data_IF_245375064062
#
_entry.id   IF_245375064062
#
_cell.length_a   1.000
_cell.length_b   1.000
_cell.length_c   1.000
_cell.angle_alpha   90.00
_cell.angle_beta   90.00
_cell.angle_gamma   90.00
#
_symmetry.space_group_name_H-M   'P 1'
#
loop_
_entity.id
_entity.type
_entity.pdbx_description
1 polymer ?
#
# COMPACT_ATOMS: atom_id res chain seq x y z
N UNK A 1 -7.05 7.71 -13.47
CA UNK A 1 -6.76 6.04 -14.12
C UNK A 1 -5.75 6.53 -15.76
N UNK A 2 -6.15 7.48 -16.61
CA UNK A 2 -5.50 7.37 -17.50
C UNK A 2 -3.94 8.06 -17.53
N UNK A 3 -3.32 8.39 -16.28
CA UNK A 3 -2.06 8.79 -15.83
C UNK A 3 -1.33 7.95 -15.09
N UNK A 4 -2.13 6.75 -14.22
CA UNK A 4 -1.64 5.35 -13.59
C UNK A 4 -1.29 4.87 -15.07
N UNK A 5 -2.15 4.41 -15.90
CA UNK A 5 -1.97 3.80 -16.89
C UNK A 5 -0.78 4.32 -18.01
N UNK A 6 -0.29 5.25 -18.26
CA UNK A 6 0.64 5.53 -19.06
C UNK A 6 1.87 5.48 -18.08
N UNK A 7 1.13 6.28 -16.79
CA UNK A 7 2.81 5.78 -15.92
C UNK A 7 3.26 4.34 -15.82
N UNK A 8 2.01 3.38 -15.64
CA UNK A 8 2.15 2.13 -16.11
C UNK A 8 3.53 1.28 -17.42
N UNK A 9 3.05 1.97 -18.14
CA UNK A 9 3.50 1.80 -19.74
C UNK A 9 4.86 2.22 -19.71
N UNK A 10 5.35 4.10 -18.95
CA UNK A 10 6.56 4.41 -18.88
C UNK A 10 7.82 3.45 -17.96
N UNK A 11 6.81 2.83 -17.02
CA UNK A 11 7.62 2.04 -16.27
C UNK A 11 8.15 0.76 -16.97
N UNK A 12 7.47 0.23 -17.77
CA UNK A 12 7.94 -0.96 -18.40
C UNK A 12 9.71 -1.01 -18.81
N UNK A 13 10.56 -1.96 -18.04
CA UNK A 13 11.78 -2.08 -18.57
C UNK A 13 12.35 -1.22 -17.92
N UNK A 14 11.72 -0.55 -16.90
CA UNK A 14 12.81 0.51 -15.83
C UNK A 14 13.09 -0.11 -14.42
N UNK A 15 14.22 -0.14 -14.13
CA UNK A 15 13.81 -1.06 -12.65
C UNK A 15 13.26 -0.50 -11.78
N UNK A 16 12.21 -1.15 -10.80
CA UNK A 16 11.15 -1.17 -9.98
C UNK A 16 11.77 -0.33 -8.49
N UNK A 17 13.61 -1.00 -8.49
CA UNK A 17 13.95 -0.58 -7.37
C UNK A 17 14.40 1.14 -6.97
N UNK A 18 14.38 1.59 -8.03
CA UNK A 18 15.22 2.84 -8.77
C UNK A 18 14.02 4.14 -8.80
N UNK A 19 12.56 3.35 -9.38
CA UNK A 19 11.29 3.74 -9.40
C UNK A 19 10.80 4.29 -7.20
N UNK A 20 10.98 3.43 -6.75
CA UNK A 20 10.96 3.62 -5.13
C UNK A 20 11.91 4.38 -4.70
N UNK A 21 13.00 4.21 -5.33
CA UNK A 21 14.07 5.27 -4.43
C UNK A 21 13.74 6.99 -4.80
N UNK A 22 13.10 6.80 -5.92
CA UNK A 22 13.00 8.26 -6.42
C UNK A 22 11.57 8.74 -5.86
N UNK A 23 10.59 7.66 -6.03
CA UNK A 23 9.09 7.53 -5.12
C UNK A 23 9.41 8.29 -3.36
N UNK A 24 10.42 7.48 -2.66
CA UNK A 24 10.53 8.13 -1.44
C UNK A 24 11.13 9.15 -1.33
N UNK A 25 12.62 9.36 -2.08
CA UNK A 25 13.56 10.81 -1.97
C UNK A 25 12.11 12.18 -2.35
N UNK A 26 11.55 12.49 -3.40
CA UNK A 26 10.66 13.19 -3.36
C UNK A 26 9.83 12.89 -3.09
N UNK A 27 8.51 12.11 -2.59
CA UNK A 27 7.83 12.21 -1.50
C UNK A 27 7.93 12.79 0.21
N UNK A 28 8.93 11.89 0.23
CA UNK A 28 9.57 12.45 1.78
C UNK A 28 10.01 13.68 1.90
N UNK A 29 10.74 14.18 0.94
CA UNK A 29 11.08 15.67 0.73
C UNK A 29 9.97 16.88 0.59
N UNK A 30 8.77 16.45 -0.50
CA UNK A 30 7.15 16.97 0.03
C UNK A 30 6.58 16.95 0.90
N UNK A 31 6.87 15.67 1.67
CA UNK A 31 5.94 15.53 2.93
C UNK A 31 6.49 16.76 3.87
N UNK A 32 7.84 16.32 4.21
CA UNK A 32 8.48 17.37 5.47
C UNK A 32 8.24 18.59 5.04
N UNK A 33 8.36 19.11 3.59
CA UNK A 33 8.23 20.19 3.32
C UNK A 33 6.67 21.25 4.01
N UNK A 34 5.59 20.31 2.90
CA UNK A 34 4.54 20.84 3.78
C UNK A 34 4.21 20.61 4.92
N UNK A 35 4.60 19.88 6.29
CA UNK A 35 4.63 19.36 7.49
C UNK A 35 5.78 20.83 8.01
N UNK A 36 6.37 21.29 7.47
CA UNK A 36 7.11 22.74 8.07
C UNK A 36 6.51 23.81 7.99
N UNK A 37 6.21 23.86 6.72
CA UNK A 37 5.17 25.18 6.24
C UNK A 37 4.20 24.81 6.82
N UNK A 38 3.37 24.30 7.28
CA UNK A 38 1.88 24.16 7.85
C UNK A 38 2.56 24.47 9.30
N UNK A 39 3.27 24.26 10.05
CA UNK A 39 4.22 24.44 11.25
C UNK A 39 4.17 25.76 11.66
N UNK A 40 4.87 26.50 10.55
CA UNK A 40 5.04 27.97 10.52
C UNK A 40 4.06 28.64 9.96
N UNK A 41 2.66 28.11 9.84
CA UNK A 41 1.81 28.67 9.36
C UNK A 41 1.91 29.58 7.81
N UNK A 42 2.92 28.93 7.34
CA UNK A 42 2.84 29.27 5.28
C UNK A 42 1.80 29.20 5.10
N UNK A 43 1.15 27.63 5.03
CA UNK A 43 0.24 26.95 4.31
C UNK A 43 -0.91 26.57 5.31
N UNK A 44 -2.53 26.22 5.47
CA UNK A 44 -2.97 25.69 6.34
C UNK A 44 -2.76 23.95 6.87
N UNK A 45 -2.86 24.30 8.15
CA UNK A 45 -2.63 22.50 8.81
C UNK A 45 -4.49 22.43 8.96
N UNK A 46 -5.30 22.00 8.43
CA UNK A 46 -6.44 21.59 8.57
C UNK A 46 -6.82 20.72 9.89
N UNK A 47 -7.77 20.80 10.63
CA UNK A 47 -7.62 20.54 12.23
C UNK A 47 -8.81 20.12 12.44
N UNK A 48 -9.05 18.63 12.38
CA UNK A 48 -10.58 18.27 12.75
C UNK A 48 -10.72 17.34 13.95
N UNK A 49 -11.39 18.36 15.29
CA UNK A 49 -10.93 17.71 16.36
C UNK A 49 -9.80 17.66 16.88
N UNK A 50 -9.15 17.12 17.38
CA UNK A 50 -7.49 16.83 17.82
C UNK A 50 -6.45 16.35 16.93
N UNK A 51 -6.89 16.17 15.51
CA UNK A 51 -6.42 15.57 14.09
C UNK A 51 -6.10 16.70 13.53
N UNK A 52 -4.45 16.45 13.06
CA UNK A 52 -3.55 17.24 12.32
C UNK A 52 -2.99 16.73 10.90
N UNK A 53 -3.56 17.88 9.81
CA UNK A 53 -3.44 17.01 8.61
C UNK A 53 -2.17 18.01 8.48
N UNK A 54 -1.22 18.70 8.62
CA UNK A 54 -0.26 18.85 8.33
C UNK A 54 0.27 19.49 7.26
N UNK A 55 -0.36 20.30 6.59
CA UNK A 55 -0.18 21.19 4.92
C UNK A 55 -0.67 19.85 3.75
N UNK A 56 -1.28 18.71 4.51
CA UNK A 56 -2.24 17.45 3.37
C UNK A 56 -3.67 18.43 3.57
N UNK A 57 -4.50 17.87 2.56
CA UNK A 57 -6.27 18.04 2.52
C UNK A 57 -6.65 17.54 3.27
N UNK A 58 -6.42 16.55 4.11
CA UNK A 58 -6.92 15.71 5.00
C UNK A 58 -6.50 14.68 6.13
N UNK A 59 -6.54 14.48 7.31
CA UNK A 59 -5.67 13.48 8.66
C UNK A 59 -5.36 12.78 7.91
N UNK A 60 -6.31 11.92 6.99
CA UNK A 60 -5.97 9.93 6.58
C UNK A 60 -5.14 10.56 5.56
N UNK A 61 -5.36 11.47 4.82
CA UNK A 61 -4.36 11.54 4.03
C UNK A 61 -2.87 11.45 4.09
N UNK A 62 -2.66 12.68 5.03
CA UNK A 62 -1.25 12.52 5.91
C UNK A 62 -0.68 11.21 6.00
N UNK A 63 -1.30 10.72 6.79
CA UNK A 63 -0.97 9.28 7.82
C UNK A 63 -0.97 8.33 6.56
N UNK A 64 -1.93 8.59 5.57
CA UNK A 64 -1.27 7.63 4.48
C UNK A 64 -0.20 7.73 3.22
N UNK A 65 -0.06 8.63 3.20
CA UNK A 65 1.84 9.41 3.15
C UNK A 65 2.58 8.70 4.05
N UNK A 66 2.71 8.64 5.02
CA UNK A 66 3.68 8.30 5.88
C UNK A 66 3.59 6.81 5.92
N UNK A 67 2.23 6.32 5.38
CA UNK A 67 2.46 4.32 5.31
C UNK A 67 3.14 4.23 4.70
N UNK A 68 3.06 4.89 3.17
CA UNK A 68 3.26 4.42 1.73
C UNK A 68 5.14 4.80 1.83
N UNK A 69 5.47 5.76 2.23
CA UNK A 69 6.55 6.27 1.95
C UNK A 69 7.64 5.18 3.09
N UNK A 70 7.25 4.73 4.39
CA UNK A 70 7.51 3.90 4.94
C UNK A 70 7.40 2.33 4.34
N UNK A 71 6.34 1.44 3.77
CA UNK A 71 6.55 0.82 2.78
C UNK A 71 7.37 0.61 1.66
N UNK A 72 7.64 2.04 1.09
CA UNK A 72 8.82 2.03 -0.02
C UNK A 72 10.04 2.01 1.03
N UNK A 73 10.47 2.32 2.05
CA UNK A 73 11.99 2.62 2.20
C UNK A 73 11.98 1.04 2.94
N UNK A 74 10.95 0.48 3.64
CA UNK A 74 11.01 -1.02 3.95
C UNK A 74 11.65 -1.44 2.47
N UNK A 75 11.10 -1.66 1.88
CA UNK A 75 11.10 -2.61 0.40
C UNK A 75 12.69 -2.29 -0.06
N UNK A 76 13.29 -1.05 0.22
CA UNK A 76 14.50 -0.91 -0.35
C UNK A 76 15.83 -1.52 0.67
N UNK A 77 14.94 -1.62 2.00
CA UNK A 77 16.03 -1.79 3.27
C UNK A 77 15.92 -3.45 3.26
N UNK A 78 14.67 -4.03 3.28
CA UNK A 78 14.69 -5.70 3.24
C UNK A 78 15.95 -6.57 3.64
N UNK A 79 17.14 -6.23 2.86
CA UNK A 79 17.72 -7.46 2.77
C UNK A 79 18.88 -6.63 4.05
N UNK A 80 19.12 -5.61 4.72
CA UNK A 80 19.94 -4.85 5.29
C UNK A 80 19.45 -4.34 6.80
N UNK A 81 18.23 -4.93 6.84
CA UNK A 81 17.18 -4.00 8.05
C UNK A 81 18.13 -4.15 9.06
N UNK A 82 17.89 -3.45 10.19
CA UNK A 82 18.93 -2.83 11.33
C UNK A 82 17.58 -2.68 12.55
N UNK A 83 18.27 -2.76 13.75
CA UNK A 83 17.13 -2.32 14.20
C UNK A 83 16.62 -1.25 14.53
N UNK A 84 17.50 0.04 14.00
CA UNK A 84 17.23 1.58 13.77
C UNK A 84 15.90 1.64 13.04
N UNK A 85 15.63 0.73 11.94
CA UNK A 85 14.60 0.56 10.65
C UNK A 85 13.34 0.23 11.57
N UNK A 86 12.90 -0.99 12.41
CA UNK A 86 12.44 -0.87 13.33
C UNK A 86 11.84 0.06 13.96
N UNK A 87 12.89 1.04 14.80
CA UNK A 87 12.65 2.21 15.59
C UNK A 87 11.88 3.38 15.09
N UNK A 88 12.52 3.14 13.50
CA UNK A 88 11.46 4.66 13.04
C UNK A 88 10.07 4.03 12.56
N UNK A 89 9.97 2.53 12.36
CA UNK A 89 8.39 2.60 11.87
C UNK A 89 8.09 2.50 13.17
N UNK A 90 8.10 2.64 14.03
CA UNK A 90 7.47 2.57 15.66
C UNK A 90 7.52 4.05 16.12
N UNK A 91 8.42 4.93 15.68
CA UNK A 91 8.42 6.40 15.47
C UNK A 91 7.01 7.04 14.63
N UNK A 92 7.28 6.47 13.48
CA UNK A 92 6.09 6.73 12.72
C UNK A 92 4.57 6.20 12.81
N UNK A 93 4.43 5.23 13.54
CA UNK A 93 3.26 4.69 13.95
C UNK A 93 2.65 5.46 15.32
N UNK A 94 3.90 5.93 16.50
CA UNK A 94 3.39 6.85 17.44
C UNK A 94 2.84 7.97 16.59
N UNK A 95 3.99 8.60 16.38
CA UNK A 95 3.62 9.86 15.25
C UNK A 95 2.00 9.91 14.92
N UNK A 96 1.90 9.14 13.78
CA UNK A 96 0.51 9.03 13.85
C UNK A 96 -0.31 9.25 14.53
N UNK A 97 -0.49 7.93 15.40
CA UNK A 97 -1.44 8.28 16.39
C UNK A 97 -1.64 9.26 17.46
N UNK A 98 -0.48 9.92 17.85
CA UNK A 98 -1.04 11.01 18.22
C UNK A 98 -1.16 11.95 18.17
N UNK A 99 -0.61 12.49 16.62
CA UNK A 99 -1.13 13.31 15.56
C UNK A 99 -2.22 13.79 14.86
N UNK A 100 -2.52 12.67 14.26
CA UNK A 100 -3.75 12.14 13.12
C UNK A 100 -4.78 11.41 13.77
N UNK A 101 -4.30 10.87 15.12
CA UNK A 101 -5.48 9.74 15.17
C UNK A 101 -6.12 8.71 14.12
N UNK A 102 -5.42 8.17 13.63
CA UNK A 102 -5.75 7.41 12.03
C UNK A 102 -5.75 6.02 12.24
N UNK A 103 -6.48 5.42 13.02
CA UNK A 103 -6.62 3.72 13.51
C UNK A 103 -6.24 2.90 11.99
N UNK A 104 -6.54 3.05 10.99
CA UNK A 104 -6.51 1.97 9.56
C UNK A 104 -5.13 2.46 9.17
N UNK A 105 -4.19 3.79 9.34
CA UNK A 105 -2.61 3.81 8.92
C UNK A 105 -1.63 3.27 10.23
N UNK A 106 -2.10 3.51 11.02
CA UNK A 106 -2.15 3.17 12.54
C UNK A 106 -1.65 1.58 12.94
N UNK A 107 -2.55 0.74 12.05
CA UNK A 107 -2.57 -1.09 12.15
C UNK A 107 -1.96 -1.48 10.77
N UNK A 108 -1.61 -0.51 10.04
CA UNK A 108 -1.13 -0.49 8.39
C UNK A 108 0.40 -0.85 8.86
N UNK A 109 0.62 0.70 9.51
CA UNK A 109 1.98 0.00 9.81
C UNK A 109 2.65 -0.52 10.94
N UNK A 110 1.77 -1.08 11.91
CA UNK A 110 2.08 -2.59 13.27
C UNK A 110 2.05 -3.69 11.94
N UNK A 111 1.43 -3.90 10.96
CA UNK A 111 1.56 -4.72 10.26
C UNK A 111 2.51 -4.85 9.53
N UNK A 112 2.76 -3.84 8.75
CA UNK A 112 4.33 -3.37 8.25
C UNK A 112 5.37 -3.98 8.93
N UNK A 113 5.51 -3.64 10.31
CA UNK A 113 6.32 -4.11 11.53
C UNK A 113 6.67 -5.61 11.51
N UNK A 114 5.32 -5.89 11.95
CA UNK A 114 5.14 -7.58 11.46
C UNK A 114 6.10 -8.29 11.22
N UNK A 115 5.43 -7.77 9.60
CA UNK A 115 6.07 -8.19 8.22
C UNK A 115 7.72 -7.72 8.23
N UNK A 116 8.06 -6.71 8.54
CA UNK A 116 9.63 -6.70 9.07
C UNK A 116 10.03 -7.85 9.96
N UNK A 117 9.49 -8.32 10.94
CA UNK A 117 10.10 -8.92 11.85
C UNK A 117 10.43 -10.59 11.16
N UNK A 118 8.94 -10.81 10.55
CA UNK A 118 8.77 -11.82 9.62
C UNK A 118 10.02 -12.45 9.04
N UNK A 119 10.16 -11.17 8.10
CA UNK A 119 11.20 -11.37 7.16
C UNK A 119 12.68 -10.81 7.61
N UNK A 120 13.20 -10.75 8.81
CA UNK A 120 14.23 -10.20 9.52
C UNK A 120 14.60 -12.20 9.71
N UNK A 121 14.00 -12.72 10.38
CA UNK A 121 13.99 -13.90 11.18
C UNK A 121 13.74 -14.92 10.35
N UNK A 122 12.82 -14.70 9.28
CA UNK A 122 12.77 -15.73 7.70
C UNK A 122 13.50 -17.09 7.78
N UNK A 123 14.93 -17.02 7.70
CA UNK A 123 15.91 -18.04 7.48
C UNK A 123 15.99 -18.72 9.15
N UNK A 124 15.67 -18.24 10.04
CA UNK A 124 15.85 -18.89 10.95
C UNK A 124 14.76 -19.38 11.70
N UNK A 125 13.51 -19.17 11.77
CA UNK A 125 12.17 -19.35 12.08
C UNK A 125 11.88 -20.56 11.09
N UNK A 126 11.80 -20.06 9.78
CA UNK A 126 11.76 -21.47 8.59
C UNK A 126 12.28 -22.71 8.97
N UNK A 127 13.55 -22.77 9.81
CA UNK A 127 14.35 -24.07 10.21
C UNK A 127 13.53 -25.09 10.90
N UNK A 128 13.32 -23.86 12.31
CA UNK A 128 12.42 -24.42 13.30
C UNK A 128 10.91 -24.43 13.47
N UNK A 129 10.53 -23.54 13.16
CA UNK A 129 8.66 -23.37 12.90
C UNK A 129 8.34 -23.09 11.55
N UNK A 130 7.72 -24.56 11.33
CA UNK A 130 6.77 -24.25 9.50
C UNK A 130 6.28 -23.47 8.77
N UNK A 131 4.96 -22.77 10.05
CA UNK A 131 3.93 -22.09 9.58
C UNK A 131 4.24 -20.62 9.04
N UNK A 132 5.88 -20.50 9.54
CA UNK A 132 6.72 -18.82 8.84
C UNK A 132 6.88 -19.33 7.70
N UNK A 133 7.28 -20.23 7.06
CA UNK A 133 7.49 -20.66 5.39
C UNK A 133 6.54 -20.83 4.53
N UNK A 134 5.11 -21.13 5.35
CA UNK A 134 3.99 -21.52 4.55
C UNK A 134 3.58 -20.02 4.49
N UNK A 135 3.74 -19.30 5.39
CA UNK A 135 3.16 -17.83 5.36
C UNK A 135 3.22 -17.44 4.06
N UNK A 136 5.01 -17.29 4.00
CA UNK A 136 6.15 -16.81 2.68
C UNK A 136 5.38 -16.62 1.62
N UNK A 137 5.40 -18.36 1.95
CA UNK A 137 4.88 -18.92 0.31
C UNK A 137 3.17 -18.84 -0.20
N UNK A 138 2.66 -18.45 0.87
CA UNK A 138 0.54 -18.30 0.85
C UNK A 138 0.81 -17.06 0.45
N UNK A 139 1.05 -16.29 1.23
CA UNK A 139 0.82 -14.70 1.42
C UNK A 139 0.26 -14.07 0.12
N UNK A 140 0.59 -14.50 -1.28
CA UNK A 140 -0.15 -13.93 -2.32
C UNK A 140 -1.95 -14.48 -2.30
N UNK A 141 -2.04 -15.38 -1.54
CA UNK A 141 -3.97 -15.31 -1.55
C UNK A 141 -4.44 -14.50 -0.68
N UNK A 142 -3.74 -14.03 -0.03
CA UNK A 142 -4.31 -12.46 0.62
C UNK A 142 -4.97 -11.66 -0.33
N UNK A 143 -4.23 -11.41 -1.70
CA UNK A 143 -4.23 -10.35 -2.32
C UNK A 143 -5.59 -10.92 -3.20
N UNK A 144 -5.80 -11.86 -2.59
CA UNK A 144 -7.73 -12.65 -3.55
C UNK A 144 -8.93 -11.80 -2.26
N UNK A 145 -8.35 -12.57 -0.82
CA UNK A 145 -8.97 -12.68 -0.15
C UNK A 145 -9.40 -11.07 0.66
N UNK A 146 -8.59 -10.54 0.70
CA UNK A 146 -9.23 -8.78 1.52
C UNK A 146 -10.11 -8.29 0.21
N UNK A 147 -9.93 -8.11 -0.72
CA UNK A 147 -10.59 -7.23 -2.00
C UNK A 147 -12.27 -8.69 -1.54
N UNK A 148 -12.32 -9.73 -1.70
CA UNK A 148 -13.31 -10.53 -1.41
C UNK A 148 -14.28 -10.39 -0.37
N UNK A 149 -13.46 -10.47 0.66
CA UNK A 149 -14.23 -10.14 1.97
C UNK A 149 -14.87 -8.56 2.01
N UNK A 150 -14.02 -7.80 1.78
CA UNK A 150 -14.81 -5.76 1.81
C UNK A 150 -16.29 -5.81 0.80
N UNK A 151 -15.72 -6.65 -0.60
CA UNK A 151 -16.89 -6.71 -1.40
C UNK A 151 -17.61 -7.30 -0.67
N UNK A 152 -17.75 -8.36 -0.88
CA UNK A 152 -19.15 -9.25 -0.16
C UNK A 152 -19.53 -8.94 0.79
N UNK A 153 -18.77 -8.37 1.80
CA UNK A 153 -20.02 -7.29 3.20
C UNK A 153 -20.48 -6.55 2.99
N UNK A 154 -19.90 -5.59 2.15
CA UNK A 154 -20.77 -4.60 1.65
C UNK A 154 -21.47 -4.59 1.17
N UNK A 155 -21.67 -5.21 -0.35
CA UNK A 155 -22.53 -6.18 -1.28
C UNK A 155 -24.26 -6.90 -0.18
N UNK A 156 -23.64 -7.51 0.51
CA UNK A 156 -24.54 -7.62 1.88
C UNK A 156 -24.90 -7.28 2.80
N UNK A 157 -24.36 -6.30 3.20
CA UNK A 157 -24.54 -5.16 4.24
C UNK A 157 -26.17 -4.84 4.52
N UNK A 158 -26.57 -4.96 5.93
CA UNK A 158 -27.81 -4.93 6.04
C UNK A 158 -27.66 -4.28 7.84
N UNK A 159 -28.23 -2.93 7.71
CA UNK A 159 -28.68 -1.91 8.83
C UNK A 159 -29.44 -3.12 9.58
N UNK A 160 -29.90 -3.42 9.73
CA UNK A 160 -31.04 -4.53 11.08
C UNK A 160 -30.08 -5.67 11.05
N UNK A 161 -29.02 -5.95 10.78
CA UNK A 161 -28.26 -6.85 11.15
C UNK A 161 -27.21 -6.39 12.41
N UNK A 162 -27.61 -6.96 13.33
CA UNK A 162 -26.68 -5.93 14.69
C UNK A 162 -24.98 -6.82 14.79
N UNK A 163 -25.04 -7.57 14.01
CA UNK A 163 -22.92 -8.39 13.15
C UNK A 163 -22.30 -6.79 12.28
N UNK A 164 -23.61 -6.90 11.22
CA UNK A 164 -23.05 -5.34 10.36
C UNK A 164 -23.26 -4.16 11.01
N UNK A 165 -23.91 -3.79 12.10
CA UNK A 165 -23.64 -2.53 12.59
C UNK A 165 -22.74 -2.38 13.26
N UNK A 166 -22.36 -3.41 14.10
CA UNK A 166 -21.13 -3.77 14.81
C UNK A 166 -19.78 -3.67 13.94
N UNK A 167 -19.54 -4.41 13.05
CA UNK A 167 -18.55 -4.08 12.48
C UNK A 167 -18.61 -2.78 11.53
N UNK A 168 -19.33 -2.37 11.39
CA UNK A 168 -19.74 -0.69 10.14
C UNK A 168 -19.42 0.47 11.20
N UNK A 169 -19.87 0.01 12.55
CA UNK A 169 -19.04 0.92 13.76
C UNK A 169 -17.21 0.76 13.62
N UNK A 170 -16.87 -0.48 13.67
CA UNK A 170 -15.76 -0.63 13.78
C UNK A 170 -15.05 0.31 12.90
N UNK A 171 -15.38 -0.18 11.24
CA UNK A 171 -14.45 0.11 10.63
C UNK A 171 -15.22 1.67 10.06
N UNK A 172 -15.65 2.56 10.62
CA UNK A 172 -16.15 3.91 10.80
C UNK A 172 -17.53 4.43 9.87
N UNK A 173 -18.22 3.14 9.43
CA UNK A 173 -19.44 3.23 8.29
C UNK A 173 -18.58 3.56 6.58
N UNK A 174 -17.48 2.81 6.94
CA UNK A 174 -17.19 2.25 5.32
C UNK A 174 -17.95 1.20 4.58
N UNK A 175 -18.48 0.20 5.47
CA UNK A 175 -19.16 -0.74 5.21
C UNK A 175 -20.51 -0.29 4.47
N UNK A 176 -21.11 0.64 4.76
CA UNK A 176 -22.29 1.24 4.66
C UNK A 176 -21.86 2.11 3.26
N UNK A 177 -20.83 2.90 3.15
CA UNK A 177 -20.74 3.93 1.73
C UNK A 177 -20.29 2.93 0.92
N UNK A 178 -19.93 1.72 1.14
CA UNK A 178 -19.04 0.68 0.43
C UNK A 178 -20.59 0.34 -0.72
N UNK A 179 -21.85 -0.22 0.58
CA UNK A 179 -23.24 -0.78 0.23
C UNK A 179 -23.56 0.13 -0.35
N UNK A 180 -23.83 1.54 -0.24
CA UNK A 180 -24.62 2.98 -0.57
C UNK A 180 -24.03 2.91 -1.99
N UNK A 181 -22.62 2.63 -2.26
CA UNK A 181 -22.07 2.95 -3.91
C UNK A 181 -22.22 1.66 -4.80
N UNK A 182 -22.41 0.50 -3.99
CA UNK A 182 -23.81 -0.72 -5.10
C UNK A 182 -24.90 -0.01 -5.11
N UNK A 183 -25.56 0.20 -4.21
CA UNK A 183 -26.96 0.49 -4.35
C UNK A 183 -27.43 1.74 -5.16
N UNK A 184 -26.09 2.52 -5.13
CA UNK A 184 -26.89 3.66 -6.18
C UNK A 184 -26.45 3.84 -7.49
N UNK A 185 -25.58 3.20 -7.65
CA UNK A 185 -23.94 3.80 -8.45
C UNK A 185 -24.24 2.05 -9.29
N UNK A 186 -24.35 1.36 -9.14
CA UNK A 186 -23.57 -0.45 -9.11
C UNK A 186 -22.33 -0.85 -9.84
N UNK A 187 -22.41 -1.47 -10.27
CA UNK A 187 -20.88 -2.29 -11.03
C UNK A 187 -21.16 -1.78 -12.63
N UNK A 188 -20.86 -1.12 -13.26
CA UNK A 188 -20.26 -1.44 -14.73
C UNK A 188 -19.25 -1.88 -15.37
N UNK A 189 -19.01 -3.02 -16.83
CA UNK A 189 -17.77 -3.12 -17.28
C UNK A 189 -16.78 -2.65 -17.22
N UNK A 190 -16.79 -0.86 -17.94
CA UNK A 190 -15.64 0.13 -17.92
C UNK A 190 -15.95 1.29 -17.04
N UNK A 191 -16.79 1.03 -15.37
CA UNK A 191 -16.41 2.05 -14.94
C UNK A 191 -17.79 3.41 -15.38
N UNK A 192 -17.40 4.30 -14.39
CA UNK A 192 -18.59 5.61 -14.19
C UNK A 192 -17.65 6.51 -13.67
N UNK A 193 -18.55 7.86 -13.60
CA UNK A 193 -18.50 8.90 -12.37
C UNK A 193 -18.80 8.40 -11.14
N UNK A 194 -18.25 8.57 -10.06
CA UNK A 194 -19.08 8.49 -9.06
C UNK A 194 -19.01 9.99 -8.56
N UNK A 195 -19.83 10.37 -8.25
CA UNK A 195 -20.07 11.78 -7.25
C UNK A 195 -19.69 11.68 -5.74
N UNK A 196 -18.89 11.77 -5.11
CA UNK A 196 -18.31 11.81 -3.67
C UNK A 196 -18.37 12.97 -3.16
N UNK A 197 -18.49 13.46 -1.49
CA UNK A 197 -18.72 14.50 -0.85
C UNK A 197 -17.81 14.41 0.05
N UNK A 198 -16.69 14.48 0.19
CA UNK A 198 -15.66 14.07 1.38
C UNK A 198 -15.42 15.29 1.99
N UNK A 199 -14.64 15.35 3.21
CA UNK A 199 -14.64 16.63 3.94
C UNK A 199 -12.83 16.99 3.90
N UNK A 200 -12.11 16.49 2.84
CA UNK A 200 -11.02 16.99 2.34
C UNK A 200 -10.17 18.17 1.90
N UNK A 201 -9.23 19.23 2.03
CA UNK A 201 -9.39 20.37 1.78
C UNK A 201 -10.01 21.73 1.80
N UNK A 202 -9.54 22.87 1.45
CA UNK A 202 -10.42 24.26 2.03
C UNK A 202 -12.04 23.89 2.12
N UNK A 203 -12.57 23.18 1.29
CA UNK A 203 -14.02 23.46 0.84
C UNK A 203 -14.77 22.47 2.08
N UNK A 204 -13.78 20.84 1.98
CA UNK A 204 -13.78 20.28 2.97
C UNK A 204 -14.40 20.40 4.34
N UNK A 205 -12.86 21.04 4.88
CA UNK A 205 -12.55 21.99 5.68
C UNK A 205 -14.04 22.49 6.02
N UNK A 206 -14.22 23.68 5.28
CA UNK A 206 -15.09 24.80 6.09
C UNK A 206 -16.58 23.88 6.07
N UNK A 207 -17.15 22.68 4.73
CA UNK A 207 -18.03 21.90 4.97
C UNK A 207 -18.24 21.52 6.37
N UNK A 208 -17.12 20.49 6.69
CA UNK A 208 -17.06 20.05 8.46
C UNK A 208 -17.22 21.00 9.40
N UNK A 209 -16.81 22.51 9.24
CA UNK A 209 -16.82 23.32 10.68
C UNK A 209 -18.36 24.05 10.46
N UNK A 210 -18.54 23.74 9.41
CA UNK A 210 -20.08 25.57 9.33
C UNK A 210 -21.54 24.86 9.07
N UNK A 211 -21.95 24.66 10.11
CA UNK A 211 -23.37 23.85 10.07
C UNK A 211 -24.58 24.40 8.96
N UNK A 212 -24.41 25.28 7.78
CA UNK A 212 -24.73 25.85 7.05
C UNK A 212 -24.59 25.17 6.05
N UNK A 213 -23.72 24.20 5.65
CA UNK A 213 -23.61 23.43 4.49
C UNK A 213 -24.41 21.94 5.04
N UNK A 214 -25.20 21.58 4.54
CA UNK A 214 -26.12 20.74 4.33
C UNK A 214 -25.86 19.80 3.42
N UNK A 215 -24.48 19.27 3.25
CA UNK A 215 -23.86 17.99 2.52
C UNK A 215 -23.99 16.91 2.87
N UNK A 216 -24.72 15.85 2.58
CA UNK A 216 -24.39 14.92 3.27
C UNK A 216 -23.11 13.99 2.44
N UNK A 217 -22.51 13.63 3.78
CA UNK A 217 -20.97 12.86 3.78
C UNK A 217 -21.37 11.59 2.76
N UNK A 218 -20.54 11.23 1.54
CA UNK A 218 -20.63 9.91 0.89
C UNK A 218 -18.76 10.19 0.39
N UNK A 219 -18.24 8.99 0.85
CA UNK A 219 -17.47 8.66 0.32
C UNK A 219 -16.56 7.44 -0.10
N UNK A 220 -16.05 6.53 -0.81
CA UNK A 220 -15.50 5.47 -1.03
C UNK A 220 -14.08 4.87 -0.39
N UNK A 221 -14.06 5.13 0.40
CA UNK A 221 -12.61 4.79 1.18
C UNK A 221 -12.08 3.23 0.68
N UNK A 222 -12.87 2.83 0.14
CA UNK A 222 -12.61 1.12 -0.26
C UNK A 222 -11.78 1.12 -1.05
N UNK A 223 -10.14 1.25 -1.57
CA UNK A 223 -9.57 0.81 -2.79
C UNK A 223 -10.54 -0.16 -4.01
N UNK A 224 -10.66 -1.20 -3.31
CA UNK A 224 -11.44 -2.11 -4.37
C UNK A 224 -12.69 -2.13 -4.55
N UNK A 225 -13.80 -1.77 -3.47
CA UNK A 225 -15.23 -0.94 -3.97
C UNK A 225 -14.63 0.22 -5.20
N UNK A 226 -14.04 1.66 -4.56
CA UNK A 226 -13.63 2.52 -5.35
C UNK A 226 -13.10 1.71 -7.02
N UNK A 227 -12.20 1.10 -7.13
CA UNK A 227 -11.80 0.28 -8.00
C UNK A 227 -13.12 -0.40 -8.93
N UNK A 228 -13.79 -1.17 -8.49
CA UNK A 228 -15.17 -1.84 -9.33
C UNK A 228 -16.29 -1.02 -9.37
N UNK A 229 -16.17 0.40 -8.94
CA UNK A 229 -17.45 1.20 -8.99
C UNK A 229 -16.96 2.16 -9.98
N UNK A 230 -16.10 2.70 -9.72
CA UNK A 230 -15.29 3.79 -10.55
C UNK A 230 -14.65 3.24 -11.82
N UNK A 231 -13.98 2.64 -12.09
CA UNK A 231 -12.94 2.37 -12.75
C UNK A 231 -13.55 1.11 -13.83
N UNK A 232 -14.81 -0.18 -13.03
CA UNK A 232 -15.05 -0.89 -13.73
C UNK A 232 -15.30 -2.08 -13.97
N UNK A 233 -15.74 -2.84 -13.78
CA UNK A 233 -15.50 -4.66 -13.55
C UNK A 233 -14.24 -5.25 -14.15
N UNK A 234 -14.03 -4.55 -15.96
CA UNK A 234 -12.63 -5.23 -16.30
C UNK A 234 -11.69 -5.25 -15.77
N UNK A 235 -11.75 -3.44 -15.65
CA UNK A 235 -10.14 -3.12 -14.98
C UNK A 235 -10.18 -3.76 -13.89
N UNK A 236 -10.65 -3.59 -12.97
CA UNK A 236 -10.76 -4.87 -11.67
C UNK A 236 -10.29 -5.68 -11.88
N UNK A 237 -10.57 -6.72 -12.74
CA UNK A 237 -10.48 -8.50 -12.88
C UNK A 237 -8.91 -7.88 -13.40
N UNK A 238 -8.61 -7.41 -14.23
CA UNK A 238 -6.72 -7.41 -15.22
C UNK A 238 -5.87 -6.75 -13.99
N UNK A 239 -6.29 -5.67 -13.07
CA UNK A 239 -5.26 -5.29 -11.55
C UNK A 239 -5.24 -6.30 -10.81
N UNK A 240 -6.05 -6.54 -10.52
CA UNK A 240 -5.95 -7.89 -8.96
C UNK A 240 -5.26 -8.90 -9.91
N UNK A 241 -5.28 -9.37 -11.31
CA UNK A 241 -5.38 -10.68 -11.82
C UNK A 241 -3.48 -10.21 -11.94
N UNK A 242 -2.99 -9.21 -12.35
CA UNK A 242 -1.51 -8.94 -12.45
C UNK A 242 -1.07 -8.64 -11.25
N UNK A 243 -1.56 -8.05 -10.07
CA UNK A 243 -0.92 -8.06 -8.79
C UNK A 243 -0.97 -9.33 -8.21
N UNK A 244 -1.76 -10.20 -8.27
CA UNK A 244 -2.00 -11.72 -8.23
C UNK A 244 -0.43 -12.79 -8.87
N UNK A 245 -0.36 -12.26 -10.44
CA UNK A 245 0.14 -12.76 -10.51
C UNK A 245 1.84 -12.50 -10.47
N UNK A 246 2.22 -10.87 -10.20
CA UNK A 246 3.77 -10.59 -9.40
C UNK A 246 3.64 -10.80 -8.16
N UNK A 247 2.83 -10.79 -7.76
CA UNK A 247 2.80 -11.56 -6.13
C UNK A 247 3.55 -12.88 -6.33
N UNK A 248 2.63 -13.95 -7.31
CA UNK A 248 2.92 -15.57 -6.91
C UNK A 248 4.32 -15.76 -7.91
N UNK A 249 4.44 -15.10 -9.10
CA UNK A 249 6.19 -15.49 -9.70
C UNK A 249 7.04 -14.77 -8.79
N UNK A 250 7.09 -14.05 -7.98
CA UNK A 250 7.94 -13.32 -6.90
C UNK A 250 7.76 -14.52 -6.08
N UNK A 251 7.23 -14.77 -5.49
CA UNK A 251 6.71 -15.88 -4.54
C UNK A 251 7.67 -17.72 -4.81
N UNK A 252 7.18 -17.81 -5.99
CA UNK A 252 7.90 -18.81 -6.64
C UNK A 252 9.44 -18.79 -6.70
N UNK A 253 9.91 -17.70 -6.96
CA UNK A 253 11.22 -17.41 -6.84
C UNK A 253 11.85 -17.37 -5.51
N UNK A 254 11.26 -17.58 -4.61
CA UNK A 254 11.94 -17.30 -3.58
C UNK A 254 12.08 -15.51 -2.97
N UNK A 255 11.71 -14.65 -3.99
CA UNK A 255 12.07 -13.60 -3.41
C UNK A 255 10.57 -12.75 -2.94
N UNK A 256 10.37 -12.84 -1.62
CA UNK A 256 9.23 -12.35 -1.02
C UNK A 256 8.85 -10.88 -0.47
N UNK A 257 9.85 -10.19 -1.24
CA UNK A 257 10.03 -8.18 -0.76
C UNK A 257 8.61 -7.88 -1.26
N UNK A 258 8.19 -8.08 -2.67
CA UNK A 258 7.15 -7.45 -2.95
C UNK A 258 5.75 -8.18 -2.66
N UNK A 259 5.85 -9.78 -2.86
CA UNK A 259 4.44 -10.21 -1.94
C UNK A 259 3.81 -9.60 -0.58
N UNK A 260 5.22 -9.71 0.28
CA UNK A 260 4.94 -9.21 2.07
C UNK A 260 4.25 -7.69 1.73
N UNK A 261 5.22 -6.73 0.90
CA UNK A 261 4.40 -5.58 1.11
C UNK A 261 3.32 -5.35 0.08
N UNK A 262 3.03 -5.91 -0.74
CA UNK A 262 1.85 -5.85 -1.31
C UNK A 262 0.79 -6.63 -0.03
N UNK A 263 0.83 -7.66 0.24
CA UNK A 263 0.21 -8.01 1.48
C UNK A 263 0.15 -6.83 2.37
N UNK A 264 0.62 -5.95 2.73
CA UNK A 264 0.64 -5.01 3.85
C UNK A 264 -0.68 -3.80 3.21
N UNK A 265 -0.12 -3.46 1.91
CA UNK A 265 -0.49 -2.23 1.29
C UNK A 265 -2.33 -2.69 0.88
N UNK A 266 -2.62 -4.01 0.20
CA UNK A 266 -3.86 -4.47 0.17
C UNK A 266 -4.51 -5.07 1.43
N UNK A 267 -3.98 -5.50 2.60
CA UNK A 267 -4.45 -5.05 3.94
C UNK A 267 -5.22 -3.49 4.24
N UNK A 268 -4.45 -2.75 4.13
CA UNK A 268 -4.35 -1.32 4.30
C UNK A 268 -5.91 -0.79 3.40
N UNK A 269 -5.69 -1.04 1.64
CA UNK A 269 -6.77 -1.25 1.30
C UNK A 269 -8.05 -1.73 1.02
N UNK A 270 -8.59 -2.57 2.23
CA UNK A 270 -9.61 -2.60 2.49
C UNK A 270 -10.46 -1.41 2.55
N UNK A 271 -9.75 -0.39 3.87
CA UNK A 271 -10.57 0.88 4.07
C UNK A 271 -9.82 1.95 3.97
N UNK A 272 -8.74 1.62 2.75
CA UNK A 272 -8.03 3.17 2.55
C UNK A 272 -8.36 3.21 0.88
N UNK A 273 -8.17 4.06 0.40
CA UNK A 273 -8.78 4.36 -1.27
C UNK A 273 -7.49 4.32 -2.00
N UNK A 274 -5.66 4.55 -1.78
CA UNK A 274 -4.69 4.82 -2.19
C UNK A 274 -4.08 3.79 -2.69
N UNK A 275 -4.63 3.07 -2.93
CA UNK A 275 -4.09 1.35 -4.06
C UNK A 275 -3.58 1.83 -5.31
N UNK A 276 -3.87 2.78 -5.90
CA UNK A 276 -4.22 3.40 -7.15
C UNK A 276 -3.54 4.54 -7.45
N UNK A 277 -3.07 5.33 -6.35
CA UNK A 277 -3.03 6.53 -6.11
C UNK A 277 -1.28 6.86 -6.65
N UNK A 278 -0.54 7.07 -7.25
CA UNK A 278 0.57 7.29 -7.50
C UNK A 278 1.28 8.75 -6.97
N UNK A 279 0.60 9.32 -6.27
CA UNK A 279 1.08 10.29 -5.21
C UNK A 279 1.76 9.45 -3.66
N UNK A 280 0.91 8.35 -3.65
CA UNK A 280 1.09 7.72 -2.26
C UNK A 280 2.19 6.15 -2.59
N UNK A 281 1.19 5.67 -3.19
CA UNK A 281 1.76 4.74 -3.94
C UNK A 281 2.50 3.83 -5.28
N UNK A 282 4.19 3.45 -5.31
CA UNK A 282 4.61 3.43 -6.13
C UNK A 282 4.37 1.97 -6.69
N UNK A 283 3.80 1.26 -5.76
CA UNK A 283 3.62 -0.51 -6.06
C UNK A 283 2.99 -0.53 -7.13
N UNK A 284 1.94 0.42 -7.57
CA UNK A 284 1.16 0.15 -8.97
C UNK A 284 1.64 -0.64 -9.94
N UNK A 285 3.31 0.14 -9.58
CA UNK A 285 3.67 0.02 -10.74
C UNK A 285 4.87 -1.10 -11.29
N UNK A 286 4.35 -1.45 -10.23
CA UNK A 286 5.11 -2.88 -9.99
C UNK A 286 5.02 -4.14 -10.93
N UNK A 287 3.75 -3.84 -11.63
CA UNK A 287 3.04 -5.26 -11.97
C UNK A 287 4.15 -4.96 -13.70
N UNK A 288 4.24 -3.78 -13.65
CA UNK A 288 5.26 -3.52 -15.58
C UNK A 288 6.34 -3.67 -15.27
N UNK A 289 7.20 -2.86 -14.13
CA UNK A 289 8.56 -2.63 -13.75
C UNK A 289 9.13 -3.72 -13.81
N UNK A 290 10.93 -3.85 -13.86
CA UNK A 290 11.51 -4.71 -13.73
C UNK A 290 11.96 -4.49 -12.54
N UNK A 291 11.77 -5.49 -12.08
CA UNK A 291 11.78 -6.05 -10.36
C UNK A 291 12.63 -7.53 -10.38
N UNK A 292 12.72 -8.81 -11.33
CA UNK A 292 13.20 -9.10 -11.28
C UNK A 292 14.11 -10.04 -12.17
N UNK A 293 15.25 -9.05 -12.45
CA UNK A 293 16.60 -9.41 -13.22
C UNK A 293 17.49 -8.71 -12.34
N UNK A 294 17.44 -8.67 -10.94
CA UNK A 294 19.06 -8.66 -10.37
C UNK A 294 19.62 -9.72 -9.78
N UNK A 295 19.00 -11.01 -9.95
CA UNK A 295 19.22 -12.11 -10.26
C UNK A 295 20.64 -13.00 -10.73
N UNK A 296 20.59 -12.06 -12.16
CA UNK A 296 21.44 -12.62 -13.34
C UNK A 296 23.01 -12.27 -13.31
N UNK A 297 23.05 -10.82 -13.09
CA UNK A 297 24.10 -10.00 -13.87
C UNK A 297 25.37 -10.17 -13.29
N UNK A 298 25.01 -10.65 -11.84
CA UNK A 298 26.48 -10.98 -10.82
C UNK A 298 27.16 -12.53 -11.22
N UNK A 299 26.82 -13.19 -12.54
CA UNK A 299 27.32 -14.43 -12.53
C UNK A 299 28.28 -14.21 -13.91
N UNK A 300 27.87 -13.10 -14.95
CA UNK A 300 28.52 -13.15 -15.74
C UNK A 300 29.56 -12.14 -15.61
N UNK A 301 30.21 -11.60 -14.28
CA UNK A 301 31.55 -10.95 -14.40
C UNK A 301 32.44 -11.55 -13.74
N UNK A 302 32.85 -13.41 -14.21
CA UNK A 302 34.07 -14.30 -13.70
C UNK A 302 34.67 -13.29 -14.78
N UNK A 303 36.16 -13.07 -14.79
CA UNK A 303 36.52 -13.09 -16.26
C UNK A 303 37.32 -14.95 -16.23
N UNK A 304 37.22 -15.14 -17.37
CA UNK A 304 37.55 -16.36 -17.87
C UNK A 304 38.84 -16.25 -18.35
N UNK A 305 39.88 -16.38 -17.32
CA UNK A 305 41.23 -16.81 -17.58
C UNK A 305 42.00 -17.03 -16.23
N UNK A 306 41.65 -18.88 -16.49
CA UNK A 306 43.18 -19.60 -15.72
C UNK A 306 42.24 -21.00 -15.70
N UNK A 307 42.75 -21.58 -17.03
CA UNK A 307 42.69 -23.26 -17.28
C UNK A 307 43.93 -23.31 -18.36
N UNK A 308 45.19 -23.35 -18.06
CA UNK A 308 46.04 -24.07 -19.04
C UNK A 308 47.70 -24.05 -18.21
N UNK A 309 48.30 -25.34 -17.66
CA UNK A 309 49.31 -25.51 -17.03
C UNK A 309 49.52 -26.49 -15.81
N UNK A 310 48.88 -27.67 -16.53
CA UNK A 310 49.79 -28.65 -16.80
C UNK A 310 50.19 -29.39 -15.84
N UNK A 311 49.77 -30.82 -15.76
CA UNK A 311 50.09 -32.12 -15.12
C UNK A 311 52.38 -32.09 -14.97
N UNK A 312 52.08 -32.27 -14.05
CA UNK A 312 53.49 -33.09 -13.96
C UNK A 312 54.13 -33.18 -12.52
N UNK A 313 53.69 -33.92 -11.37
CA UNK A 313 54.89 -35.00 -10.98
C UNK A 313 54.32 -36.35 -10.33
N UNK A 314 54.22 -37.62 -10.75
CA UNK A 314 54.59 -38.89 -9.56
C UNK A 314 55.56 -39.19 -8.81
N UNK A 315 55.96 -39.39 -8.50
CA UNK A 315 57.21 -39.99 -7.40
C UNK A 315 58.39 -39.59 -7.13
N UNK A 316 58.37 -39.47 -5.72
CA UNK A 316 59.53 -40.33 -5.08
C UNK A 316 59.13 -40.25 -3.65
#
# INVERSE_FOLDING_TARGET
>A
MLVVAVMCLGAKNVNFRDICRIALYIGAALLVTFLLLSLVNVIPNYVYGDRNSFGISYTTDFAAHVFYLACTYIYLRFDVLKWWDFALVIVLTAFVQFFTHTDVDVISLLILLFVMVIYRFRVSWSKHFKPVLIFLRTSWIWLLIFPGIIIGLSMKYDANNAIFTKINDLISNRLYYGSYAFTSYGVRLFGQPVLESGWGGANGYDTYHNAASQVTYFFIDSSYINMLVKFGLALSIVFLYLFLLTSYKDTKQNNFKIPLILLVIFASSIIDQHLFELAYNPFVLVIFANHRHLGSDNALRRPASQKRGVLKHARK
#
